data_IF_892496338329
#
_entry.id   IF_892496338329
#
_cell.length_a   1.000
_cell.length_b   1.000
_cell.length_c   1.000
_cell.angle_alpha   90.00
_cell.angle_beta   90.00
_cell.angle_gamma   90.00
#
_symmetry.space_group_name_H-M   'P 1'
#
loop_
_entity.id
_entity.type
_entity.pdbx_description
1 polymer ?
#
# COMPACT_ATOMS: atom_id res chain seq x y z
N UNK A 1 14.53 -5.35 4.99
CA UNK A 1 13.19 -6.04 5.30
C UNK A 1 12.86 -6.42 7.19
N UNK A 2 11.97 -5.81 7.90
CA UNK A 2 11.77 -6.02 9.46
C UNK A 2 11.93 -7.54 9.36
N UNK A 3 11.81 -8.21 10.51
CA UNK A 3 11.40 -9.67 10.15
C UNK A 3 9.83 -10.45 10.70
N UNK A 4 8.99 -9.05 10.30
CA UNK A 4 7.59 -9.66 11.00
C UNK A 4 6.88 -8.81 12.03
N UNK A 5 8.23 -9.53 12.63
CA UNK A 5 7.70 -9.55 14.27
C UNK A 5 6.06 -8.37 15.15
N UNK A 6 6.66 -7.22 14.20
CA UNK A 6 5.73 -5.60 14.58
C UNK A 6 3.88 -6.45 14.40
N UNK A 7 3.71 -7.76 13.06
CA UNK A 7 2.51 -7.63 12.52
C UNK A 7 1.63 -9.23 13.52
N UNK A 8 2.63 -9.79 14.25
CA UNK A 8 2.44 -11.15 15.25
C UNK A 8 0.95 -10.71 15.76
N UNK A 9 0.87 -9.62 16.84
CA UNK A 9 -0.38 -9.60 17.67
C UNK A 9 -1.69 -9.45 17.20
N UNK A 10 -1.70 -8.88 15.76
CA UNK A 10 -2.67 -8.68 14.69
C UNK A 10 -2.89 -10.39 14.11
N UNK A 11 -1.78 -10.71 13.88
CA UNK A 11 -1.93 -12.43 12.97
C UNK A 11 -2.26 -13.23 14.50
N UNK A 12 -2.01 -13.03 15.46
CA UNK A 12 -2.51 -13.83 16.81
C UNK A 12 -4.06 -13.33 16.83
N UNK A 13 -4.58 -12.51 17.15
CA UNK A 13 -5.87 -12.05 17.35
C UNK A 13 -7.17 -12.32 16.00
N UNK A 14 -6.63 -12.65 15.01
CA UNK A 14 -7.64 -13.00 13.56
C UNK A 14 -7.71 -14.85 14.06
N UNK A 15 -6.59 -15.54 14.28
CA UNK A 15 -6.70 -16.62 13.95
C UNK A 15 -6.66 -16.81 15.41
N UNK A 16 -6.71 -16.59 16.50
CA UNK A 16 -7.86 -17.27 17.70
C UNK A 16 -9.22 -16.61 17.85
N UNK A 17 -9.41 -15.50 17.01
CA UNK A 17 -10.62 -15.14 17.14
C UNK A 17 -11.40 -16.04 16.17
N UNK A 18 -11.11 -16.35 14.94
CA UNK A 18 -11.77 -17.81 13.95
C UNK A 18 -11.60 -18.88 14.64
N UNK A 19 -10.44 -19.31 15.52
CA UNK A 19 -10.65 -20.64 16.45
C UNK A 19 -11.99 -20.67 17.23
N UNK A 20 -12.24 -19.43 17.83
CA UNK A 20 -13.20 -19.12 18.76
C UNK A 20 -14.25 -19.63 18.19
N UNK A 21 -14.51 -18.36 16.88
CA UNK A 21 -16.10 -18.66 16.22
C UNK A 21 -17.09 -19.77 16.20
N UNK A 22 -15.47 -20.57 15.68
CA UNK A 22 -15.35 -21.78 14.74
C UNK A 22 -15.83 -22.77 15.94
N UNK A 23 -14.93 -22.94 17.37
CA UNK A 23 -15.55 -23.89 18.66
C UNK A 23 -16.87 -23.80 19.16
N UNK A 24 -16.99 -22.26 19.17
CA UNK A 24 -18.48 -21.81 19.76
C UNK A 24 -19.82 -22.53 18.66
N UNK A 25 -19.11 -22.69 17.45
CA UNK A 25 -20.50 -23.09 16.65
C UNK A 25 -20.52 -24.63 16.79
N UNK A 26 -19.30 -25.15 16.87
CA UNK A 26 -19.31 -26.30 17.07
C UNK A 26 -20.03 -27.20 18.02
N UNK A 27 -19.72 -26.07 19.46
CA UNK A 27 -19.73 -26.70 20.62
C UNK A 27 -21.50 -26.12 20.79
N UNK A 28 -21.67 -25.23 20.45
CA UNK A 28 -23.58 -24.72 20.60
C UNK A 28 -24.10 -25.58 19.69
N UNK A 29 -24.20 -26.46 18.64
CA UNK A 29 -24.51 -27.33 17.64
C UNK A 29 -24.93 -28.45 19.11
N UNK A 30 -23.60 -29.00 19.54
CA UNK A 30 -23.31 -29.99 20.60
C UNK A 30 -23.96 -29.92 21.54
N UNK A 31 -24.13 -28.37 22.17
CA UNK A 31 -25.38 -28.13 23.42
C UNK A 31 -26.70 -28.04 22.94
N UNK A 32 -27.05 -27.50 21.64
CA UNK A 32 -28.36 -28.15 21.11
C UNK A 32 -29.13 -29.22 20.78
N UNK A 33 -27.89 -30.46 20.25
CA UNK A 33 -28.55 -31.50 20.45
C UNK A 33 -28.40 -32.54 22.06
N UNK A 34 -28.03 -32.02 22.83
CA UNK A 34 -27.90 -32.91 24.24
C UNK A 34 -29.42 -32.21 24.73
N UNK A 35 -30.60 -32.68 24.18
CA UNK A 35 -32.00 -32.20 24.64
C UNK A 35 -32.03 -32.69 26.07
N UNK A 36 -32.04 -33.57 26.14
CA UNK A 36 -32.60 -34.29 27.32
C UNK A 36 -31.40 -34.72 28.60
N UNK A 37 -30.29 -33.77 28.56
CA UNK A 37 -29.07 -34.11 29.43
C UNK A 37 -28.85 -32.80 29.75
N UNK A 38 -29.26 -32.24 30.78
CA UNK A 38 -29.08 -30.63 31.43
C UNK A 38 -27.70 -30.81 32.13
N UNK A 39 -27.56 -31.73 32.42
CA UNK A 39 -26.31 -32.27 33.83
C UNK A 39 -24.62 -31.95 32.25
N UNK A 40 -25.64 -32.66 31.30
CA UNK A 40 -24.11 -32.47 30.16
C UNK A 40 -23.87 -31.23 29.65
N UNK A 41 -24.82 -30.51 28.99
CA UNK A 41 -24.99 -29.00 29.23
C UNK A 41 -24.67 -28.00 30.21
N UNK A 42 -24.79 -28.39 31.76
CA UNK A 42 -23.99 -27.58 32.14
C UNK A 42 -22.60 -27.96 32.31
N UNK A 43 -21.98 -28.69 31.73
CA UNK A 43 -20.50 -29.56 32.08
C UNK A 43 -19.89 -28.54 30.93
N UNK A 44 -20.47 -28.64 29.85
CA UNK A 44 -20.20 -27.70 28.40
C UNK A 44 -19.91 -26.54 28.82
N UNK A 45 -21.17 -25.76 28.87
CA UNK A 45 -21.03 -24.58 29.33
C UNK A 45 -20.35 -24.11 30.05
N UNK A 46 -19.87 -24.50 31.19
CA UNK A 46 -18.67 -24.60 31.45
C UNK A 46 -17.46 -24.53 31.36
N UNK A 47 -17.48 -25.52 30.33
CA UNK A 47 -15.80 -25.62 29.82
C UNK A 47 -15.43 -24.57 28.59
N UNK A 48 -17.02 -24.03 28.22
CA UNK A 48 -16.47 -22.91 27.13
C UNK A 48 -16.19 -21.61 27.80
N UNK A 49 -15.92 -21.71 29.39
CA UNK A 49 -14.99 -20.73 29.64
C UNK A 49 -13.39 -20.46 28.51
N UNK A 50 -12.82 -21.68 28.41
CA UNK A 50 -11.89 -21.70 27.55
C UNK A 50 -11.87 -20.66 26.38
N UNK A 51 -13.32 -20.71 25.70
CA UNK A 51 -13.11 -19.92 24.48
C UNK A 51 -13.34 -18.16 24.47
N UNK A 52 -13.87 -18.12 26.09
CA UNK A 52 -13.64 -16.60 26.20
C UNK A 52 -12.57 -16.33 26.47
N UNK A 53 -11.73 -16.99 27.14
CA UNK A 53 -10.45 -16.31 27.77
C UNK A 53 -9.17 -16.69 26.72
N UNK A 54 -9.25 -17.58 25.36
CA UNK A 54 -9.01 -17.47 24.04
C UNK A 54 -9.03 -16.43 23.55
N UNK A 55 -10.79 -16.13 23.45
CA UNK A 55 -11.06 -14.87 22.60
C UNK A 55 -10.47 -13.22 23.69
N UNK A 56 -10.23 -13.67 24.69
CA UNK A 56 -9.73 -12.44 25.75
C UNK A 56 -8.26 -12.16 25.06
N UNK A 57 -7.23 -13.39 25.24
CA UNK A 57 -6.12 -13.29 25.07
C UNK A 57 -5.94 -12.56 23.50
N UNK A 58 -6.86 -13.34 22.62
CA UNK A 58 -7.02 -12.44 20.95
C UNK A 58 -7.34 -10.93 21.24
N UNK A 59 -7.87 -10.15 21.76
CA UNK A 59 -8.17 -9.27 22.34
C UNK A 59 -6.87 -8.23 22.88
N UNK A 60 -6.31 -8.75 23.54
CA UNK A 60 -5.22 -8.73 24.66
C UNK A 60 -4.12 -8.40 23.66
N UNK A 61 -4.25 -8.81 22.96
CA UNK A 61 -2.77 -8.84 21.54
C UNK A 61 -3.29 -7.92 20.90
N UNK A 62 -4.74 -7.96 20.15
CA UNK A 62 -4.73 -6.72 19.31
C UNK A 62 -4.55 -4.96 19.83
N UNK A 63 -5.15 -5.40 21.03
CA UNK A 63 -4.78 -3.86 22.24
C UNK A 63 -3.41 -3.67 22.35
N UNK A 64 -2.48 -4.98 22.32
CA UNK A 64 -1.09 -4.42 22.75
C UNK A 64 -0.59 -3.86 21.10
N UNK A 65 -1.04 -3.74 20.22
CA UNK A 65 -0.64 -3.39 18.96
C UNK A 65 -1.01 -1.97 18.46
N UNK A 66 -2.19 -1.46 19.03
CA UNK A 66 -3.05 -0.25 18.81
C UNK A 66 -1.61 0.72 19.37
N UNK A 67 -0.60 0.73 20.04
CA UNK A 67 0.43 1.76 21.11
C UNK A 67 -0.29 2.40 21.50
N UNK A 68 -1.87 2.91 21.68
CA UNK A 68 -2.55 3.78 22.74
C UNK A 68 -4.07 3.07 23.06
N UNK A 69 -3.89 2.60 24.15
CA UNK A 69 -5.41 1.68 24.23
C UNK A 69 -6.36 2.58 24.76
N UNK A 70 -6.60 4.00 24.64
CA UNK A 70 -7.42 4.83 24.66
C UNK A 70 -7.77 5.59 23.69
N UNK A 71 -6.65 5.28 22.41
CA UNK A 71 -7.62 6.00 21.18
C UNK A 71 -8.40 4.60 20.48
N UNK A 72 -7.77 3.33 20.97
CA UNK A 72 -9.10 2.94 20.83
C UNK A 72 -10.50 2.30 20.28
N UNK A 73 -10.92 3.43 21.36
CA UNK A 73 -12.38 3.89 21.63
C UNK A 73 -12.69 5.07 20.17
N UNK A 74 -11.85 5.96 19.97
CA UNK A 74 -11.82 6.69 18.18
C UNK A 74 -12.43 6.00 17.55
N UNK A 75 -11.37 4.76 17.50
CA UNK A 75 -11.56 3.95 16.40
C UNK A 75 -13.32 3.57 15.66
N UNK A 76 -14.04 3.62 16.74
CA UNK A 76 -15.76 3.23 16.81
C UNK A 76 -15.93 4.35 15.89
N UNK A 77 -15.72 5.22 15.99
CA UNK A 77 -15.93 6.77 15.45
C UNK A 77 -16.47 6.76 13.74
N UNK A 78 -15.83 5.64 13.16
CA UNK A 78 -16.39 5.12 11.73
C UNK A 78 -17.13 3.83 11.39
N UNK A 79 -17.55 4.01 12.14
CA UNK A 79 -18.81 2.51 12.03
C UNK A 79 -19.76 2.94 10.74
N UNK A 80 -19.78 1.58 10.18
CA UNK A 80 -20.37 1.81 8.45
C UNK A 80 -19.21 2.18 7.38
N UNK A 81 -17.77 2.73 7.70
CA UNK A 81 -17.34 3.74 6.66
C UNK A 81 -15.91 2.89 6.57
N UNK A 82 -15.33 2.00 8.01
CA UNK A 82 -14.10 1.77 8.13
C UNK A 82 -14.20 0.30 8.05
N UNK A 83 -13.28 -0.79 7.76
CA UNK A 83 -13.23 -2.15 7.92
C UNK A 83 -12.62 -2.51 8.90
N UNK A 84 -11.87 -1.39 9.21
CA UNK A 84 -10.82 -1.86 10.91
C UNK A 84 -12.22 -1.12 12.09
N UNK A 85 -12.55 -0.19 12.29
CA UNK A 85 -13.54 0.15 13.19
C UNK A 85 -14.53 -1.18 12.78
N UNK A 86 -15.61 -1.65 11.71
CA UNK A 86 -16.28 -2.74 11.98
C UNK A 86 -15.79 -3.92 12.53
N UNK A 87 -14.74 -4.46 11.84
CA UNK A 87 -14.26 -5.79 13.08
C UNK A 87 -14.18 -5.45 14.26
N UNK A 88 -13.58 -4.47 14.89
CA UNK A 88 -13.30 -3.81 16.36
C UNK A 88 -14.84 -4.19 16.94
N UNK A 89 -15.77 -3.14 16.55
CA UNK A 89 -17.06 -3.21 16.69
C UNK A 89 -17.73 -4.71 16.36
N UNK A 90 -17.46 -5.48 15.59
CA UNK A 90 -18.32 -6.62 15.04
C UNK A 90 -17.75 -7.96 15.93
N UNK A 91 -16.53 -7.73 16.85
CA UNK A 91 -15.51 -8.26 17.46
C UNK A 91 -16.36 -8.09 18.27
N UNK A 92 -15.94 -6.73 19.32
CA UNK A 92 -16.71 -6.33 20.63
C UNK A 92 -18.18 -6.79 20.98
N UNK A 93 -19.05 -6.59 19.78
CA UNK A 93 -20.55 -7.51 19.76
C UNK A 93 -20.88 -8.80 20.44
N UNK A 94 -19.67 -9.62 19.25
CA UNK A 94 -19.76 -10.94 19.74
C UNK A 94 -18.94 -11.37 21.12
N UNK A 95 -18.26 -10.53 21.50
CA UNK A 95 -17.59 -11.10 22.40
C UNK A 95 -18.69 -10.51 23.78
N UNK A 96 -19.03 -9.90 23.96
CA UNK A 96 -20.38 -9.50 25.06
C UNK A 96 -21.45 -10.14 24.82
N UNK A 97 -22.11 -10.10 23.71
CA UNK A 97 -23.35 -10.93 23.48
C UNK A 97 -23.05 -12.20 24.07
N UNK A 98 -21.66 -12.67 23.63
CA UNK A 98 -21.79 -14.26 23.59
C UNK A 98 -21.49 -14.95 25.27
N UNK A 99 -20.17 -13.94 25.55
CA UNK A 99 -20.02 -13.92 26.54
C UNK A 99 -20.67 -14.11 27.97
N UNK A 100 -21.75 -12.98 27.69
CA UNK A 100 -22.98 -12.72 28.69
C UNK A 100 -23.85 -13.68 28.62
N UNK A 101 -24.07 -13.97 27.54
CA UNK A 101 -24.61 -15.82 27.53
C UNK A 101 -24.53 -16.88 28.30
N UNK A 102 -22.81 -16.72 28.09
CA UNK A 102 -22.42 -17.92 28.79
C UNK A 102 -22.41 -17.68 30.51
N UNK A 103 -21.57 -16.38 30.52
CA UNK A 103 -22.19 -15.82 32.13
C UNK A 103 -23.47 -16.50 32.71
N UNK A 104 -24.62 -16.09 31.99
CA UNK A 104 -26.01 -16.33 32.72
C UNK A 104 -26.45 -17.83 32.59
N UNK A 105 -25.40 -18.31 31.60
CA UNK A 105 -25.83 -19.67 31.16
C UNK A 105 -24.84 -20.80 32.47
N UNK A 106 -23.67 -20.50 32.47
CA UNK A 106 -22.92 -20.98 33.70
C UNK A 106 -23.48 -20.93 35.60
N UNK A 107 -24.45 -19.51 35.38
CA UNK A 107 -24.68 -18.94 37.09
C UNK A 107 -26.69 -20.04 36.92
N UNK A 108 -26.86 -21.14 35.91
CA UNK A 108 -27.60 -21.50 35.84
C UNK A 108 -29.11 -20.23 36.08
N UNK A 109 -29.28 -19.87 35.63
CA UNK A 109 -30.37 -18.60 35.27
C UNK A 109 -30.87 -18.43 33.92
N UNK A 110 -30.40 -18.77 33.09
CA UNK A 110 -31.15 -19.03 31.66
C UNK A 110 -31.91 -20.42 31.59
N UNK A 111 -32.94 -19.10 31.02
CA UNK A 111 -34.11 -19.91 30.61
C UNK A 111 -34.15 -21.05 29.53
N UNK A 112 -34.24 -21.87 29.07
CA UNK A 112 -34.16 -22.94 27.72
C UNK A 112 -34.13 -21.85 26.53
N UNK A 113 -35.37 -21.89 26.73
CA UNK A 113 -35.81 -21.52 25.29
C UNK A 113 -35.10 -19.66 24.88
N UNK A 114 -34.77 -19.24 25.79
CA UNK A 114 -33.98 -18.30 25.51
C UNK A 114 -32.53 -18.26 25.58
N UNK A 115 -32.09 -19.24 26.03
CA UNK A 115 -30.73 -19.67 25.94
C UNK A 115 -30.20 -20.39 24.46
N UNK A 116 -31.37 -20.87 23.71
CA UNK A 116 -30.95 -21.27 22.96
C UNK A 116 -31.39 -20.32 21.52
N UNK A 117 -32.01 -19.03 21.90
CA UNK A 117 -32.15 -18.26 20.56
C UNK A 117 -31.15 -17.25 21.08
N UNK A 118 -30.26 -16.88 22.13
CA UNK A 118 -29.39 -16.19 22.29
C UNK A 118 -27.95 -16.86 21.94
N UNK A 119 -28.24 -18.35 22.16
CA UNK A 119 -26.62 -19.16 21.48
C UNK A 119 -26.65 -18.63 19.95
N UNK A 120 -27.77 -18.94 19.39
CA UNK A 120 -27.85 -19.08 17.96
C UNK A 120 -27.42 -17.39 17.51
N UNK A 121 -27.69 -16.65 17.99
CA UNK A 121 -27.49 -15.26 17.99
C UNK A 121 -26.51 -14.82 17.95
N UNK A 122 -25.29 -15.71 18.95
CA UNK A 122 -24.03 -15.36 19.12
C UNK A 122 -23.19 -16.07 18.21
N UNK A 123 -23.61 -17.14 17.52
CA UNK A 123 -23.24 -18.33 16.36
C UNK A 123 -23.16 -17.32 15.01
N UNK A 124 -24.21 -16.21 14.80
CA UNK A 124 -24.47 -15.70 13.55
C UNK A 124 -23.42 -14.50 13.70
N UNK A 125 -23.44 -13.90 15.08
CA UNK A 125 -22.73 -12.76 15.21
C UNK A 125 -21.06 -13.25 15.34
N UNK A 126 -21.04 -14.35 15.61
CA UNK A 126 -19.08 -14.69 15.41
C UNK A 126 -19.38 -15.05 13.77
N UNK A 127 -19.98 -15.39 13.02
CA UNK A 127 -19.91 -15.90 11.45
C UNK A 127 -19.91 -14.26 11.07
N UNK A 128 -20.17 -13.60 11.59
CA UNK A 128 -20.61 -11.67 10.96
C UNK A 128 -19.25 -11.25 11.19
N UNK A 129 -18.69 -11.36 12.75
CA UNK A 129 -17.21 -10.94 13.01
C UNK A 129 -15.86 -11.76 11.95
N UNK A 130 -16.13 -13.05 12.01
CA UNK A 130 -14.84 -13.38 10.58
C UNK A 130 -15.48 -13.02 9.77
N UNK A 131 -16.81 -12.68 9.18
CA UNK A 131 -16.74 -11.58 7.74
C UNK A 131 -15.69 -9.95 8.14
N UNK A 132 -15.98 -9.38 9.17
CA UNK A 132 -15.75 -8.13 9.66
C UNK A 132 -14.46 -8.56 9.62
N UNK A 133 -13.56 -9.45 9.77
CA UNK A 133 -12.15 -9.46 9.65
C UNK A 133 -11.31 -9.73 8.11
N UNK A 134 -12.09 -10.22 7.23
CA UNK A 134 -12.12 -10.01 6.42
C UNK A 134 -11.88 -8.73 5.53
N UNK A 135 -12.60 -8.43 5.48
CA UNK A 135 -13.46 -6.83 5.46
C UNK A 135 -11.82 -6.22 5.36
N UNK A 136 -11.19 -5.95 6.66
CA UNK A 136 -9.66 -5.92 6.84
C UNK A 136 -8.30 -5.92 5.61
N UNK A 137 -8.72 -7.34 5.15
CA UNK A 137 -7.56 -7.71 4.46
C UNK A 137 -8.21 -7.31 2.62
N UNK A 138 -9.59 -7.46 2.59
CA UNK A 138 -9.88 -6.88 1.17
C UNK A 138 -9.70 -5.80 0.70
N UNK A 139 -8.49 -4.90 0.41
CA UNK A 139 -8.00 -3.75 0.39
C UNK A 139 -7.80 -3.75 -1.15
N UNK A 140 -8.23 -2.68 -1.82
CA UNK A 140 -8.30 -2.73 -3.25
C UNK A 140 -6.69 -2.12 -3.53
N UNK A 141 -5.98 -1.44 -2.81
CA UNK A 141 -4.28 -0.67 -3.32
C UNK A 141 -3.22 -2.35 -3.25
N UNK A 142 -3.64 -4.05 -2.51
CA UNK A 142 -3.05 -4.37 -2.36
C UNK A 142 -3.81 -6.03 -2.68
N UNK A 143 -3.64 -6.14 -4.21
CA UNK A 143 -4.09 -7.03 -5.21
C UNK A 143 -3.73 -8.49 -4.91
N UNK A 144 -3.00 -8.85 -4.03
CA UNK A 144 -2.53 -10.22 -3.54
C UNK A 144 -3.41 -10.54 -2.49
N UNK A 145 -4.31 -9.72 -1.64
CA UNK A 145 -5.30 -9.64 -0.68
C UNK A 145 -6.37 -9.46 -0.97
N UNK A 146 -6.73 -8.87 -2.00
CA UNK A 146 -8.12 -8.57 -2.69
C UNK A 146 -8.47 -8.99 -3.52
N UNK A 147 -8.81 -10.65 -3.12
CA UNK A 147 -9.65 -11.88 -3.87
C UNK A 147 -10.46 -12.28 -2.91
N UNK A 148 -11.51 -12.98 -3.82
CA UNK A 148 -12.44 -14.09 -2.81
C UNK A 148 -11.53 -15.44 -2.19
N UNK A 149 -10.28 -15.57 -2.59
CA UNK A 149 -9.23 -16.43 -1.73
C UNK A 149 -9.07 -16.17 -0.22
N UNK A 150 -9.01 -14.89 -0.01
CA UNK A 150 -9.31 -14.22 1.27
C UNK A 150 -10.04 -14.33 2.35
N UNK A 151 -10.96 -14.27 1.79
CA UNK A 151 -12.45 -14.87 2.97
C UNK A 151 -12.46 -16.32 2.68
N UNK A 152 -12.13 -16.89 1.64
CA UNK A 152 -12.31 -18.10 1.91
C UNK A 152 -11.15 -18.68 2.45
N UNK A 153 -9.89 -18.27 2.69
CA UNK A 153 -8.98 -18.91 3.95
C UNK A 153 -9.52 -18.56 5.20
N UNK A 154 -10.47 -17.59 5.69
CA UNK A 154 -10.75 -17.20 6.97
C UNK A 154 -11.26 -17.64 7.79
N UNK A 155 -12.68 -18.09 6.54
CA UNK A 155 -13.44 -19.23 7.04
C UNK A 155 -13.01 -20.98 7.16
N UNK A 156 -11.93 -20.88 6.33
CA UNK A 156 -11.44 -22.22 6.18
C UNK A 156 -10.77 -22.40 7.81
N UNK A 157 -9.71 -21.69 7.91
CA UNK A 157 -9.13 -21.71 9.45
C UNK A 157 -10.43 -21.69 10.14
N UNK A 158 -11.37 -21.14 10.58
CA UNK A 158 -12.51 -21.71 11.45
C UNK A 158 -13.13 -22.86 11.27
N UNK A 159 -13.03 -23.35 10.40
CA UNK A 159 -13.58 -24.63 9.50
C UNK A 159 -12.24 -25.98 10.37
N UNK A 160 -10.95 -25.37 10.16
CA UNK A 160 -10.13 -26.23 10.46
C UNK A 160 -9.90 -26.74 12.18
N UNK A 161 -9.77 -25.42 12.33
CA UNK A 161 -9.52 -25.12 14.14
C UNK A 161 -10.72 -25.51 15.60
N UNK A 162 -11.52 -24.58 14.74
CA UNK A 162 -13.12 -24.64 15.29
C UNK A 162 -13.76 -26.55 16.09
N UNK A 163 -13.32 -27.26 14.82
CA UNK A 163 -14.11 -28.52 15.66
C UNK A 163 -13.34 -29.48 16.60
N UNK A 164 -11.99 -29.49 15.88
CA UNK A 164 -10.46 -29.58 17.32
C UNK A 164 -10.32 -29.02 18.89
N UNK A 165 -10.89 -27.74 18.50
CA UNK A 165 -11.10 -27.17 19.98
C UNK A 165 -12.32 -27.41 20.56
N UNK A 166 -13.52 -27.46 19.78
CA UNK A 166 -14.51 -27.95 20.27
C UNK A 166 -14.72 -29.22 20.75
N UNK A 167 -13.64 -30.21 20.34
CA UNK A 167 -13.92 -31.97 20.94
C UNK A 167 -12.50 -31.44 21.86
N UNK A 168 -11.95 -30.75 22.55
CA UNK A 168 -11.10 -30.90 23.74
C UNK A 168 -12.27 -30.43 24.80
N UNK A 169 -13.03 -29.39 24.19
CA UNK A 169 -14.47 -28.87 25.34
C UNK A 169 -14.88 -30.13 25.81
N UNK A 170 -15.56 -30.38 24.77
CA UNK A 170 -16.32 -32.07 24.50
C UNK A 170 -15.65 -32.93 25.69
N UNK A 171 -14.25 -33.10 24.81
CA UNK A 171 -13.66 -33.97 25.92
C UNK A 171 -13.53 -33.87 27.48
N UNK A 172 -13.44 -32.49 28.03
CA UNK A 172 -13.44 -32.16 29.02
C UNK A 172 -14.47 -32.00 29.70
N UNK A 173 -15.33 -31.82 28.95
CA UNK A 173 -16.85 -31.90 29.61
C UNK A 173 -17.12 -33.40 29.65
N UNK A 174 -16.29 -34.62 29.63
CA UNK A 174 -17.26 -35.37 29.58
C UNK A 174 -18.53 -36.12 28.85
N UNK A 175 -18.75 -35.38 27.71
CA UNK A 175 -19.55 -35.34 26.85
C UNK A 175 -19.06 -36.08 25.47
N UNK A 176 -19.87 -37.35 24.88
CA UNK A 176 -19.72 -38.11 24.08
C UNK A 176 -19.53 -36.82 22.95
N UNK A 177 -18.77 -37.48 21.85
CA UNK A 177 -18.16 -36.44 20.40
C UNK A 177 -18.16 -37.90 19.82
N UNK A 178 -18.54 -37.55 18.01
CA UNK A 178 -17.48 -37.98 17.00
C UNK A 178 -16.45 -37.64 16.54
N UNK A 179 -15.70 -38.06 16.89
CA UNK A 179 -14.07 -37.66 17.22
C UNK A 179 -13.43 -37.88 15.66
N UNK A 180 -13.89 -39.25 15.38
CA UNK A 180 -13.86 -39.13 13.31
C UNK A 180 -14.04 -38.09 12.69
N UNK A 181 -15.24 -37.43 12.81
CA UNK A 181 -16.04 -36.61 11.64
C UNK A 181 -15.99 -35.33 12.46
N UNK A 182 -14.93 -34.70 13.59
CA UNK A 182 -14.66 -33.92 13.83
C UNK A 182 -13.66 -33.61 13.19
N UNK A 183 -12.49 -34.96 12.93
CA UNK A 183 -11.32 -34.78 12.65
C UNK A 183 -11.09 -35.23 10.72
N UNK A 184 -12.34 -35.62 10.39
CA UNK A 184 -12.36 -35.38 8.77
C UNK A 184 -12.91 -34.41 8.29
N UNK A 185 -13.74 -33.05 9.13
CA UNK A 185 -14.09 -31.79 8.92
C UNK A 185 -12.45 -31.04 8.52
N UNK A 186 -11.82 -31.07 9.96
CA UNK A 186 -10.82 -30.67 10.03
C UNK A 186 -9.57 -30.79 8.99
N UNK A 187 -9.58 -32.01 8.50
CA UNK A 187 -8.65 -32.41 7.52
C UNK A 187 -9.21 -31.76 6.38
N UNK A 188 -10.54 -32.12 5.63
CA UNK A 188 -10.42 -31.68 4.56
C UNK A 188 -10.50 -30.21 4.83
N UNK A 189 -10.91 -29.16 5.52
CA UNK A 189 -10.72 -27.90 5.77
C UNK A 189 -8.96 -27.49 5.23
N UNK A 190 -8.54 -28.44 5.96
CA UNK A 190 -6.69 -28.74 5.34
C UNK A 190 -6.70 -28.57 4.10
N UNK A 191 -6.79 -29.68 3.16
CA UNK A 191 -6.95 -30.05 2.30
C UNK A 191 -7.00 -29.05 1.09
N UNK A 192 -8.60 -28.78 1.39
CA UNK A 192 -9.31 -27.26 1.14
C UNK A 192 -8.09 -25.58 1.14
N UNK A 193 -7.84 -25.74 2.41
CA UNK A 193 -6.73 -24.24 2.30
C UNK A 193 -5.54 -24.65 1.87
N UNK A 194 -5.10 -25.85 1.73
CA UNK A 194 -3.86 -26.53 0.91
C UNK A 194 -3.79 -25.92 -0.90
N UNK A 195 -5.33 -26.25 -0.94
CA UNK A 195 -5.72 -26.20 -2.76
C UNK A 195 -5.95 -24.78 -2.82
N UNK A 196 -6.37 -24.13 -1.76
CA UNK A 196 -6.39 -22.60 -1.89
C UNK A 196 -5.15 -21.54 -2.37
N UNK A 197 -4.12 -22.21 -1.13
CA UNK A 197 -2.80 -21.66 -1.18
C UNK A 197 -2.44 -21.84 -2.81
N UNK A 198 -2.47 -22.93 -3.01
CA UNK A 198 -1.63 -23.21 -4.42
C UNK A 198 -2.62 -22.65 -5.92
N UNK A 199 -3.68 -22.09 -5.95
CA UNK A 199 -4.89 -21.81 -6.90
C UNK A 199 -4.41 -20.57 -6.73
N UNK A 200 -4.41 -19.65 -5.13
CA UNK A 200 -4.55 -18.31 -5.23
C UNK A 200 -2.68 -18.12 -5.81
N UNK A 201 -1.84 -18.73 -4.81
CA UNK A 201 -0.22 -18.87 -5.83
C UNK A 201 -0.21 -19.20 -7.38
N UNK A 202 -1.48 -19.61 -8.07
CA UNK A 202 -1.37 -19.63 -9.11
C UNK A 202 -1.85 -18.55 -10.35
N UNK A 203 -2.85 -17.52 -9.38
CA UNK A 203 -3.59 -16.68 -9.78
C UNK A 203 -2.62 -15.43 -9.52
N UNK A 204 -1.55 -15.69 -8.85
CA UNK A 204 -0.70 -14.81 -8.75
C UNK A 204 -0.01 -14.02 -9.93
N UNK A 205 0.27 -15.10 -10.79
CA UNK A 205 1.06 -14.88 -11.65
C UNK A 205 0.00 -14.16 -13.13
N UNK A 206 -1.09 -14.00 -12.57
CA UNK A 206 -2.26 -13.32 -13.36
C UNK A 206 -2.62 -12.25 -12.92
N UNK A 207 -2.57 -11.63 -11.61
CA UNK A 207 -2.53 -10.43 -11.05
C UNK A 207 -1.49 -9.63 -11.93
N UNK A 208 -1.91 -8.94 -12.75
CA UNK A 208 -1.62 -8.01 -13.84
C UNK A 208 -1.71 -6.44 -12.83
N UNK A 209 -0.73 -5.99 -12.75
CA UNK A 209 -0.42 -4.80 -12.38
C UNK A 209 -1.26 -3.71 -13.48
N UNK A 210 -1.43 -2.83 -12.90
CA UNK A 210 -1.55 -1.64 -14.21
C UNK A 210 0.19 -1.40 -14.56
N UNK A 211 0.51 -1.46 -14.06
CA UNK A 211 2.05 -1.61 -14.71
C UNK A 211 2.02 -2.77 -15.81
N UNK A 212 1.93 -3.87 -15.35
CA UNK A 212 1.90 -5.02 -16.70
C UNK A 212 0.97 -4.72 -17.95
N UNK A 213 -0.22 -4.48 -17.29
CA UNK A 213 -1.27 -4.17 -18.34
C UNK A 213 -0.59 -2.93 -19.20
N UNK A 214 -0.16 -1.72 -18.95
CA UNK A 214 0.33 -0.69 -19.50
C UNK A 214 1.35 -0.90 -20.07
N UNK A 215 2.76 -1.76 -19.59
CA UNK A 215 3.59 -2.81 -20.42
C UNK A 215 3.23 -3.51 -21.66
N UNK A 216 1.92 -4.16 -21.61
CA UNK A 216 1.46 -4.92 -22.71
C UNK A 216 0.87 -3.87 -23.87
N UNK A 217 0.36 -2.68 -23.42
CA UNK A 217 -0.16 -1.67 -24.10
C UNK A 217 0.38 -0.89 -24.96
N UNK A 218 1.61 -0.76 -24.32
CA UNK A 218 2.83 0.67 -25.22
C UNK A 218 3.79 -0.15 -25.22
N UNK A 219 4.07 -0.27 -26.32
CA UNK A 219 6.11 -1.08 -26.78
C UNK A 219 6.49 0.07 -25.70
N UNK A 220 7.47 -0.71 -25.24
CA UNK A 220 8.63 0.43 -24.70
C UNK A 220 8.34 1.43 -23.46
N UNK A 221 7.12 0.90 -22.88
CA UNK A 221 7.17 0.97 -21.26
C UNK A 221 7.83 0.85 -20.12
N UNK A 222 9.19 0.08 -20.50
CA UNK A 222 9.51 -0.33 -19.33
C UNK A 222 10.61 1.16 -19.64
N UNK A 223 11.20 1.41 -20.91
CA UNK A 223 12.53 2.01 -21.05
C UNK A 223 11.87 3.53 -21.08
N UNK A 224 10.29 4.27 -20.97
CA UNK A 224 10.09 5.51 -20.79
C UNK A 224 10.01 5.76 -19.60
N UNK A 225 10.14 4.75 -17.89
CA UNK A 225 10.14 4.43 -17.03
C UNK A 225 12.05 5.46 -16.69
N UNK A 226 13.00 4.22 -17.50
CA UNK A 226 14.25 4.39 -17.13
C UNK A 226 14.55 6.00 -17.08
N UNK A 227 14.19 6.69 -18.49
CA UNK A 227 14.80 7.72 -19.03
C UNK A 227 14.17 9.02 -17.63
N UNK A 228 12.96 8.92 -17.14
CA UNK A 228 12.65 9.86 -16.07
C UNK A 228 13.23 10.20 -14.83
N UNK A 229 13.82 9.04 -14.50
CA UNK A 229 14.69 8.51 -13.57
C UNK A 229 16.54 9.01 -13.60
N UNK A 230 16.64 8.89 -14.80
CA UNK A 230 17.70 9.43 -15.46
C UNK A 230 17.70 10.98 -15.58
N UNK A 231 16.84 11.67 -16.14
CA UNK A 231 17.24 13.05 -16.15
C UNK A 231 16.65 13.81 -14.57
N UNK A 232 16.20 13.02 -14.05
CA UNK A 232 15.69 13.62 -12.59
C UNK A 232 16.86 13.37 -11.59
N UNK A 233 17.87 12.40 -12.09
CA UNK A 233 18.42 12.27 -10.92
C UNK A 233 20.17 13.34 -11.49
N UNK A 234 20.15 13.60 -12.79
CA UNK A 234 20.93 14.49 -13.47
C UNK A 234 20.83 16.22 -13.44
N UNK A 235 19.34 16.19 -12.85
CA UNK A 235 18.97 17.18 -12.71
C UNK A 235 19.04 17.87 -11.09
N UNK A 236 19.23 16.71 -10.13
CA UNK A 236 19.06 16.48 -8.88
C UNK A 236 20.59 16.20 -8.24
N UNK A 237 20.76 15.38 -8.41
CA UNK A 237 21.90 15.28 -7.43
C UNK A 237 23.70 15.46 -8.34
N UNK A 238 24.43 15.91 -7.74
CA UNK A 238 25.50 16.63 -7.95
C UNK A 238 26.55 15.47 -8.86
N UNK A 239 27.68 15.61 -10.00
CA UNK A 239 27.85 14.80 -10.86
C UNK A 239 28.88 13.49 -10.68
N UNK A 240 29.32 14.08 -9.32
CA UNK A 240 30.17 12.94 -8.96
C UNK A 240 29.44 12.43 -7.46
N UNK A 241 27.96 12.29 -6.74
CA UNK A 241 27.72 11.60 -6.31
C UNK A 241 27.21 10.24 -6.51
N UNK A 242 26.84 9.64 -5.69
CA UNK A 242 27.08 7.99 -5.78
C UNK A 242 25.48 7.28 -6.54
N UNK A 243 24.49 8.62 -6.89
CA UNK A 243 23.05 8.18 -7.86
C UNK A 243 23.59 8.92 -8.99
N UNK A 244 24.61 9.88 -8.91
CA UNK A 244 24.41 10.47 -10.84
C UNK A 244 25.80 9.83 -11.60
N UNK A 245 26.67 9.81 -10.34
CA UNK A 245 28.20 8.97 -11.31
C UNK A 245 28.08 7.97 -12.12
N UNK A 246 27.12 7.18 -11.98
CA UNK A 246 26.54 5.91 -12.88
C UNK A 246 26.14 6.11 -14.53
N UNK A 247 25.34 7.21 -14.22
CA UNK A 247 24.50 7.67 -15.17
C UNK A 247 25.54 8.68 -16.27
N UNK A 248 26.14 9.91 -15.42
CA UNK A 248 27.00 10.33 -15.91
C UNK A 248 28.07 9.35 -16.82
N UNK A 249 28.69 8.34 -16.55
CA UNK A 249 29.45 7.55 -16.78
C UNK A 249 28.67 7.09 -18.24
N UNK A 250 27.46 6.48 -18.31
CA UNK A 250 26.60 5.96 -19.33
C UNK A 250 26.53 7.00 -20.54
N UNK A 251 26.35 8.51 -20.12
CA UNK A 251 25.84 9.19 -21.02
C UNK A 251 27.37 9.77 -22.02
N UNK A 252 28.13 9.21 -21.13
CA UNK A 252 29.86 9.70 -21.74
C UNK A 252 30.33 8.56 -22.22
N UNK A 253 29.39 7.61 -22.37
CA UNK A 253 29.98 5.69 -23.00
C UNK A 253 29.65 5.66 -24.18
N UNK A 254 29.89 4.68 -25.10
CA UNK A 254 29.25 4.41 -26.52
C UNK A 254 27.87 3.42 -26.19
N UNK A 255 26.91 3.53 -27.46
CA UNK A 255 25.97 3.05 -27.14
C UNK A 255 24.84 3.34 -26.23
N UNK A 256 24.52 4.46 -25.77
CA UNK A 256 23.66 4.72 -24.37
C UNK A 256 22.11 5.27 -25.52
N UNK A 257 23.02 5.57 -26.95
CA UNK A 257 21.57 6.28 -27.69
C UNK A 257 20.56 4.72 -28.20
N UNK A 258 20.84 3.84 -27.87
CA UNK A 258 20.18 2.52 -28.67
C UNK A 258 19.41 2.37 -28.10
N UNK A 259 19.26 2.67 -26.66
CA UNK A 259 18.18 2.81 -25.25
C UNK A 259 17.03 4.09 -25.22
N UNK A 260 17.76 5.00 -25.83
CA UNK A 260 16.90 5.98 -24.93
C UNK A 260 15.54 6.02 -26.31
N UNK A 261 14.49 6.52 -25.90
CA UNK A 261 13.55 6.30 -26.79
C UNK A 261 13.12 8.07 -27.76
N UNK A 262 14.05 8.01 -28.27
CA UNK A 262 14.28 9.36 -29.08
C UNK A 262 14.75 8.89 -30.71
N UNK A 263 14.44 9.53 -31.55
CA UNK A 263 14.90 9.43 -33.11
C UNK A 263 16.47 9.53 -33.01
N UNK A 264 17.44 8.70 -33.89
CA UNK A 264 18.87 8.97 -33.96
C UNK A 264 19.40 9.93 -34.52
N UNK A 265 18.43 10.27 -35.01
CA UNK A 265 18.74 11.79 -36.09
C UNK A 265 18.86 12.84 -34.21
N UNK A 266 17.96 12.61 -33.45
CA UNK A 266 17.69 13.91 -32.18
C UNK A 266 19.19 13.52 -31.24
N UNK A 267 19.22 11.75 -31.42
CA UNK A 267 20.49 11.56 -30.22
C UNK A 267 22.24 11.48 -30.67
N UNK A 268 22.10 11.74 -31.79
CA UNK A 268 23.41 11.31 -32.39
C UNK A 268 24.48 13.00 -32.22
N UNK A 269 23.95 14.13 -32.00
CA UNK A 269 24.59 15.29 -32.40
C UNK A 269 24.79 15.38 -30.19
N UNK A 270 23.60 14.85 -29.71
CA UNK A 270 23.85 15.00 -28.33
C UNK A 270 25.06 14.08 -27.94
N UNK A 271 25.27 12.61 -28.52
CA UNK A 271 26.14 11.66 -27.52
C UNK A 271 27.41 12.25 -27.88
N UNK A 272 27.94 13.39 -29.15
CA UNK A 272 29.26 14.04 -29.56
C UNK A 272 29.31 15.31 -28.16
N UNK A 273 27.90 15.89 -27.81
CA UNK A 273 28.21 17.02 -27.00
C UNK A 273 28.50 16.63 -25.45
N UNK A 274 27.45 15.32 -24.69
CA UNK A 274 28.12 14.93 -23.80
C UNK A 274 30.02 14.07 -23.63
N UNK A 275 30.33 14.19 -24.82
CA UNK A 275 31.78 13.66 -24.87
C UNK A 275 32.69 14.98 -24.78
N UNK A 276 32.29 16.09 -25.39
CA UNK A 276 33.13 17.08 -25.98
C UNK A 276 33.62 17.49 -24.36
N UNK A 277 35.21 17.60 -24.58
CA UNK A 277 36.15 18.09 -23.41
C UNK A 277 35.87 19.79 -23.17
N UNK A 278 35.82 19.85 -22.00
CA UNK A 278 35.68 21.14 -21.19
C UNK A 278 36.29 21.84 -20.49
N UNK A 279 37.17 22.88 -20.76
CA UNK A 279 37.92 23.24 -19.38
C UNK A 279 37.48 23.04 -17.74
N UNK A 280 36.14 23.74 -17.78
CA UNK A 280 35.40 23.64 -16.58
C UNK A 280 34.90 22.02 -16.40
N UNK A 281 35.24 21.18 -15.13
CA UNK A 281 34.44 20.15 -14.65
C UNK A 281 33.30 20.01 -14.31
N UNK A 282 32.91 18.77 -14.21
CA UNK A 282 31.28 18.68 -14.28
C UNK A 282 30.89 18.86 -12.61
N UNK A 283 31.71 18.69 -11.85
CA UNK A 283 31.40 19.17 -10.89
C UNK A 283 31.36 20.94 -10.52
N UNK A 284 32.19 21.45 -10.97
CA UNK A 284 32.30 23.01 -11.35
C UNK A 284 31.21 23.70 -12.03
N UNK A 285 30.98 22.97 -13.04
CA UNK A 285 29.47 22.92 -13.79
C UNK A 285 28.44 23.06 -12.62
N UNK A 286 28.17 22.54 -12.33
CA UNK A 286 27.06 21.40 -11.23
C UNK A 286 26.97 22.88 -10.36
N UNK A 287 27.83 22.87 -9.65
CA UNK A 287 28.50 24.01 -8.63
C UNK A 287 27.38 25.27 -9.20
N UNK A 288 28.13 25.61 -9.85
CA UNK A 288 27.65 27.25 -10.95
C UNK A 288 26.76 27.00 -11.29
N UNK A 289 25.66 26.00 -11.99
CA UNK A 289 24.36 25.75 -12.14
C UNK A 289 23.07 25.94 -11.51
N UNK A 290 23.35 24.63 -10.34
CA UNK A 290 22.22 24.20 -9.34
C UNK A 290 22.70 24.61 -7.74
N UNK A 291 23.97 25.19 -7.63
CA UNK A 291 24.32 25.32 -6.30
C UNK A 291 24.46 27.05 -5.81
N UNK A 292 25.07 27.15 -6.55
CA UNK A 292 25.66 28.85 -6.40
C UNK A 292 26.86 29.18 -5.90
N UNK A 293 27.68 29.77 -5.55
CA UNK A 293 26.79 31.37 -4.63
C UNK A 293 25.96 32.14 -5.42
N UNK A 294 26.70 32.54 -6.66
CA UNK A 294 26.11 33.46 -7.64
C UNK A 294 24.79 33.11 -7.91
N UNK A 295 23.83 34.28 -8.63
CA UNK A 295 22.60 33.74 -8.86
C UNK A 295 23.08 32.48 -10.19
N UNK A 296 21.66 31.63 -9.57
CA UNK A 296 21.38 30.51 -10.97
C UNK A 296 21.28 30.93 -12.46
N UNK A 297 21.53 30.86 -13.20
CA UNK A 297 21.64 31.18 -14.75
C UNK A 297 19.96 31.05 -14.85
N UNK A 298 19.95 29.73 -14.83
CA UNK A 298 18.46 29.51 -14.89
C UNK A 298 17.77 28.39 -13.61
N UNK A 299 17.13 28.90 -12.46
CA UNK A 299 16.71 28.25 -11.29
C UNK A 299 15.74 26.98 -11.70
N UNK A 300 16.07 25.98 -11.09
CA UNK A 300 15.38 24.89 -11.44
C UNK A 300 14.34 24.64 -10.46
N UNK A 301 13.63 26.16 -10.22
CA UNK A 301 12.27 25.21 -9.06
C UNK A 301 11.34 26.29 -9.61
N UNK A 302 9.97 25.58 -10.22
CA UNK A 302 8.98 26.13 -10.89
C UNK A 302 8.83 27.68 -10.15
N UNK A 303 8.31 27.59 -9.23
CA UNK A 303 7.87 29.08 -8.10
C UNK A 303 8.77 30.37 -8.85
N UNK A 304 10.04 30.06 -9.15
CA UNK A 304 10.83 31.06 -9.34
C UNK A 304 10.46 31.52 -11.43
N UNK A 305 9.53 31.05 -12.14
CA UNK A 305 9.09 31.02 -12.95
C UNK A 305 8.06 31.71 -13.14
N UNK A 306 7.06 31.23 -12.39
CA UNK A 306 5.60 30.94 -11.91
C UNK A 306 4.98 32.26 -11.21
N UNK A 307 5.66 32.76 -9.99
CA UNK A 307 5.53 33.72 -9.34
C UNK A 307 5.85 34.88 -9.67
N UNK A 308 5.43 35.86 -9.63
CA UNK A 308 5.91 37.26 -9.93
C UNK A 308 6.88 38.16 -9.33
N UNK A 309 7.14 37.18 -7.57
CA UNK A 309 8.31 37.61 -6.82
C UNK A 309 9.62 36.91 -7.21
N UNK A 310 9.23 35.64 -8.40
CA UNK A 310 10.50 35.05 -8.60
C UNK A 310 11.16 34.49 -7.32
N UNK A 311 10.47 34.28 -6.17
CA UNK A 311 10.80 33.41 -4.73
C UNK A 311 10.56 32.04 -4.60
N UNK A 312 11.25 31.36 -3.79
CA UNK A 312 11.14 29.83 -3.67
C UNK A 312 10.03 29.80 -3.02
N UNK A 313 9.47 28.31 -2.44
CA UNK A 313 7.92 28.36 -1.67
C UNK A 313 7.05 29.32 -2.12
N UNK A 314 6.81 29.78 -3.28
CA UNK A 314 5.80 31.01 -3.81
C UNK A 314 4.26 29.91 -4.06
N UNK A 315 3.47 30.32 -4.34
CA UNK A 315 1.90 30.20 -4.84
C UNK A 315 1.87 29.13 -5.80
N UNK A 316 2.94 28.94 -6.74
CA UNK A 316 2.90 27.37 -7.37
C UNK A 316 3.57 25.92 -6.65
N UNK A 317 4.11 26.43 -5.83
CA UNK A 317 4.87 25.22 -5.00
C UNK A 317 3.62 24.64 -3.79
N UNK A 318 3.29 26.03 -3.20
CA UNK A 318 1.93 25.52 -2.52
C UNK A 318 0.99 24.90 -2.81
N UNK A 319 0.79 25.26 -4.19
CA UNK A 319 -0.19 24.72 -4.88
C UNK A 319 -0.38 23.03 -5.54
N UNK A 320 1.46 22.52 -5.89
CA UNK A 320 2.05 21.72 -5.59
C UNK A 320 1.62 20.92 -4.59
N UNK A 321 2.21 21.45 -3.25
CA UNK A 321 1.81 20.98 -2.08
C UNK A 321 0.30 20.35 -1.83
N UNK A 322 -0.48 21.44 -2.06
CA UNK A 322 -1.59 20.61 -1.85
C UNK A 322 -2.44 19.64 -2.49
N UNK A 323 -1.73 19.85 -3.95
CA UNK A 323 -2.17 18.92 -5.01
C UNK A 323 -1.72 17.45 -4.13
N UNK A 324 -0.42 17.30 -4.00
CA UNK A 324 0.28 16.15 -3.16
C UNK A 324 -0.66 15.91 -1.89
N UNK A 325 -1.05 16.65 -1.26
CA UNK A 325 -2.04 16.10 0.22
C UNK A 325 -3.05 15.49 -0.36
N UNK A 326 -3.54 16.59 -1.45
CA UNK A 326 -5.24 15.71 -1.80
C UNK A 326 -4.58 14.34 -2.16
N UNK A 327 -4.24 13.92 -2.84
CA UNK A 327 -4.01 12.51 -3.82
C UNK A 327 -2.53 11.67 -2.88
N UNK A 328 -2.43 11.89 -1.33
CA UNK A 328 -2.07 11.36 -0.71
C UNK A 328 -0.50 11.21 -0.72
N UNK A 329 0.04 11.50 -1.52
CA UNK A 329 1.74 11.71 -1.98
C UNK A 329 2.23 12.59 -1.16
N UNK A 330 3.36 11.84 -0.30
CA UNK A 330 4.08 11.89 0.69
C UNK A 330 5.67 11.95 -0.20
N UNK A 331 6.17 13.01 -0.02
CA UNK A 331 7.73 13.18 -0.30
C UNK A 331 8.40 13.06 1.24
N UNK A 332 9.53 12.48 1.55
CA UNK A 332 10.13 12.02 2.62
C UNK A 332 11.43 12.89 2.02
N UNK A 333 11.99 14.53 2.07
CA UNK A 333 13.11 14.88 1.87
C UNK A 333 13.75 14.93 3.13
N UNK A 334 15.22 14.57 3.61
CA UNK A 334 16.05 15.24 4.47
C UNK A 334 16.27 16.68 4.64
N UNK A 335 15.95 17.15 4.11
CA UNK A 335 16.33 18.75 4.01
C UNK A 335 14.41 19.15 3.32
N UNK A 336 14.84 21.09 4.03
CA UNK A 336 13.34 21.67 3.70
C UNK A 336 13.90 22.24 2.14
N UNK A 337 13.51 21.29 1.62
CA UNK A 337 13.87 22.09 -0.01
C UNK A 337 12.47 22.32 -0.74
N UNK A 338 12.15 22.93 -1.62
CA UNK A 338 10.87 23.16 -2.31
C UNK A 338 10.29 21.52 -3.02
N UNK A 339 9.29 21.41 -3.18
CA UNK A 339 9.11 19.88 -3.88
C UNK A 339 8.94 20.27 -5.63
N UNK A 340 8.99 21.69 -5.57
CA UNK A 340 8.65 21.93 -7.38
C UNK A 340 10.57 21.99 -7.87
N UNK A 341 11.23 21.67 -7.27
CA UNK A 341 12.65 21.42 -7.81
C UNK A 341 12.21 20.30 -9.31
N UNK A 342 13.02 20.78 -10.39
CA UNK A 342 12.74 20.27 -11.76
C UNK A 342 12.85 18.42 -12.02
N UNK A 343 14.29 18.58 -10.98
CA UNK A 343 14.94 16.94 -11.37
C UNK A 343 13.55 16.30 -9.86
N UNK A 344 13.62 17.05 -9.26
CA UNK A 344 12.59 16.38 -7.93
C UNK A 344 11.16 16.07 -8.60
N UNK A 345 10.23 16.72 -9.30
CA UNK A 345 9.47 16.10 -10.39
C UNK A 345 9.47 15.51 -11.28
N UNK A 346 10.51 15.31 -11.57
CA UNK A 346 10.68 14.24 -12.74
C UNK A 346 10.85 12.95 -12.23
N UNK A 347 11.80 12.58 -10.79
CA UNK A 347 11.70 11.62 -10.41
C UNK A 347 10.41 11.37 -9.62
N UNK A 348 9.54 12.24 -9.24
CA UNK A 348 7.95 12.01 -8.86
C UNK A 348 7.17 11.36 -9.90
N UNK A 349 7.63 11.93 -11.65
CA UNK A 349 6.93 11.44 -12.14
C UNK A 349 7.20 10.15 -12.28
N UNK A 350 8.30 9.41 -12.30
CA UNK A 350 9.37 8.47 -12.20
C UNK A 350 8.35 7.35 -11.10
N UNK A 351 8.11 8.11 -10.10
CA UNK A 351 7.25 7.27 -8.64
C UNK A 351 6.22 7.04 -8.98
N UNK A 352 5.07 7.89 -9.57
CA UNK A 352 3.87 7.88 -9.96
C UNK A 352 3.53 6.73 -10.72
N UNK A 353 4.10 6.97 -12.11
CA UNK A 353 4.73 5.86 -12.94
C UNK A 353 4.68 4.41 -12.91
N UNK A 354 5.89 4.23 -11.88
CA UNK A 354 6.26 3.36 -11.09
C UNK A 354 5.02 2.26 -10.64
N UNK A 355 4.08 3.57 -9.46
CA UNK A 355 3.11 2.90 -8.82
C UNK A 355 1.89 2.73 -9.34
N UNK A 356 1.88 3.44 -10.50
CA UNK A 356 0.55 2.67 -11.72
C UNK A 356 -0.70 3.66 -11.17
N UNK A 357 -0.05 4.87 -10.47
CA UNK A 357 -0.93 6.57 -10.52
C UNK A 357 -0.49 7.02 -11.82
N UNK A 358 -1.61 6.88 -13.22
CA UNK A 358 -1.30 7.35 -14.79
C UNK A 358 -2.05 8.58 -14.20
N UNK A 359 -3.56 8.58 -13.23
CA UNK A 359 -3.94 9.94 -13.69
C UNK A 359 -3.27 11.26 -13.10
N UNK A 360 -2.51 10.83 -11.92
CA UNK A 360 -1.72 11.97 -10.66
C UNK A 360 -0.41 12.07 -11.74
N UNK A 361 0.43 10.86 -12.22
CA UNK A 361 1.42 11.67 -13.13
C UNK A 361 0.87 12.50 -14.22
N UNK A 362 -0.16 11.91 -15.12
CA UNK A 362 -1.17 13.01 -16.15
C UNK A 362 -1.05 14.36 -15.68
N UNK A 363 -1.78 14.78 -14.61
CA UNK A 363 -1.87 15.82 -13.58
C UNK A 363 -0.93 16.51 -13.13
N UNK A 364 0.39 15.87 -13.03
CA UNK A 364 1.73 16.30 -12.16
C UNK A 364 2.26 16.77 -13.47
N UNK A 365 2.51 16.37 -14.32
CA UNK A 365 3.31 16.78 -16.15
C UNK A 365 2.24 17.80 -16.54
N UNK A 366 0.73 18.00 -16.51
CA UNK A 366 -0.12 19.26 -17.30
C UNK A 366 -0.32 20.37 -16.22
N UNK A 367 -0.27 20.66 -15.30
CA UNK A 367 -0.52 20.97 -14.57
C UNK A 367 0.88 21.80 -13.32
N UNK A 368 2.15 21.27 -13.12
CA UNK A 368 3.07 21.36 -11.98
C UNK A 368 4.36 21.21 -12.64
N UNK A 369 4.75 20.52 -14.01
CA UNK A 369 5.87 20.65 -14.90
C UNK A 369 5.77 21.45 -16.05
N UNK A 370 5.09 21.25 -16.66
CA UNK A 370 4.78 21.66 -18.45
C UNK A 370 4.76 23.20 -18.81
N UNK A 371 4.25 23.53 -17.67
CA UNK A 371 3.82 25.26 -17.44
C UNK A 371 4.98 26.32 -17.84
N UNK A 372 5.91 25.28 -16.77
CA UNK A 372 7.34 25.96 -17.12
C UNK A 372 8.73 25.36 -17.17
N UNK A 373 8.38 23.91 -17.71
CA UNK A 373 9.79 23.35 -17.85
C UNK A 373 10.07 23.55 -18.88
N UNK A 374 9.86 23.81 -20.22
CA UNK A 374 9.89 24.58 -21.54
C UNK A 374 10.78 25.48 -21.26
N UNK A 375 10.57 26.91 -20.17
CA UNK A 375 10.80 27.56 -20.03
C UNK A 375 12.42 27.65 -19.94
N UNK A 376 12.26 27.18 -18.31
CA UNK A 376 13.27 27.12 -17.01
C UNK A 376 14.48 26.27 -18.36
N UNK A 377 14.11 25.37 -19.24
CA UNK A 377 14.99 24.59 -20.01
C UNK A 377 15.63 24.88 -21.42
N UNK A 378 14.44 25.92 -22.33
CA UNK A 378 15.41 26.76 -23.11
C UNK A 378 16.59 28.01 -22.52
N UNK A 379 16.43 28.43 -21.23
CA UNK A 379 17.28 29.53 -20.73
C UNK A 379 18.47 28.89 -19.92
N UNK A 380 18.10 27.12 -19.23
CA UNK A 380 19.06 26.58 -19.34
C UNK A 380 19.96 26.11 -20.46
N UNK A 381 19.61 25.93 -21.54
CA UNK A 381 20.23 24.86 -22.85
C UNK A 381 21.55 26.56 -22.98
N UNK A 382 20.88 27.85 -22.95
CA UNK A 382 21.67 28.91 -23.39
C UNK A 382 22.55 29.54 -22.82
N UNK A 383 22.32 29.04 -21.84
CA UNK A 383 23.34 29.48 -20.38
C UNK A 383 24.17 28.70 -20.01
N UNK A 384 23.91 27.49 -20.17
CA UNK A 384 24.36 26.19 -19.25
C UNK A 384 26.01 26.47 -19.33
N UNK A 385 26.47 26.80 -20.39
CA UNK A 385 28.34 27.11 -20.57
C UNK A 385 28.87 25.98 -20.52
N UNK A 386 29.02 24.42 -20.49
CA UNK A 386 29.20 23.66 -20.20
C UNK A 386 28.61 22.37 -21.45
N UNK A 387 29.28 21.90 -22.53
CA UNK A 387 28.92 20.98 -23.41
C UNK A 387 27.88 19.75 -22.77
N UNK A 388 28.27 19.05 -21.79
CA UNK A 388 27.64 18.24 -20.94
C UNK A 388 25.89 18.65 -20.18
N UNK A 389 26.28 19.35 -20.22
CA UNK A 389 25.02 20.60 -19.12
C UNK A 389 24.09 20.85 -20.28
N UNK A 390 24.81 21.33 -21.46
CA UNK A 390 23.43 22.01 -22.82
C UNK A 390 23.12 20.62 -23.60
N UNK A 391 24.09 19.43 -23.75
CA UNK A 391 23.15 18.57 -23.82
C UNK A 391 22.07 17.43 -23.43
N UNK A 392 22.55 18.06 -21.95
CA UNK A 392 21.33 17.28 -20.73
C UNK A 392 20.57 17.87 -21.14
N UNK A 393 20.18 19.62 -20.82
CA UNK A 393 18.95 19.98 -21.33
C UNK A 393 18.43 20.31 -22.79
N UNK A 394 18.99 19.77 -23.45
CA UNK A 394 18.61 19.45 -25.27
C UNK A 394 18.01 17.98 -25.19
N UNK A 395 18.47 16.96 -24.44
CA UNK A 395 18.00 15.60 -24.01
C UNK A 395 16.85 15.89 -23.52
N UNK A 396 16.28 16.51 -22.09
CA UNK A 396 15.11 16.89 -21.51
C UNK A 396 13.84 17.77 -22.07
N UNK A 397 14.65 18.41 -23.17
CA UNK A 397 13.78 19.08 -24.11
C UNK A 397 13.34 18.24 -24.94
N UNK A 398 14.00 17.36 -25.64
CA UNK A 398 13.20 16.46 -26.78
C UNK A 398 12.41 15.67 -25.58
N UNK A 399 13.17 14.80 -24.77
CA UNK A 399 12.35 14.02 -24.67
C UNK A 399 10.99 14.63 -23.53
N UNK A 400 10.88 15.57 -22.97
CA UNK A 400 9.51 15.98 -22.41
C UNK A 400 8.37 16.68 -23.77
N UNK A 401 9.06 16.95 -25.01
CA UNK A 401 8.86 17.21 -25.84
C UNK A 401 7.26 16.42 -26.40
N UNK A 402 8.27 14.85 -26.63
CA UNK A 402 7.49 13.80 -27.22
C UNK A 402 6.43 13.68 -25.95
N UNK A 403 6.79 13.51 -25.01
CA UNK A 403 5.32 13.15 -23.42
C UNK A 403 4.51 13.87 -23.58
N UNK A 404 4.55 14.65 -23.86
CA UNK A 404 3.28 16.28 -24.02
C UNK A 404 2.73 16.18 -25.45
N UNK A 405 3.34 15.76 -26.45
CA UNK A 405 2.85 15.30 -27.55
C UNK A 405 1.78 14.23 -27.57
N UNK A 406 2.32 13.20 -26.42
CA UNK A 406 1.50 11.73 -25.96
C UNK A 406 0.08 12.19 -24.88
N UNK A 407 0.35 13.61 -24.39
CA UNK A 407 -0.66 13.52 -23.39
C UNK A 407 -1.84 14.26 -23.44
N UNK A 408 -3.00 13.24 -23.28
CA UNK A 408 -4.30 13.66 -23.51
C UNK A 408 -4.77 15.15 -22.73
N UNK A 409 -4.39 15.19 -21.56
CA UNK A 409 -4.70 16.39 -20.35
C UNK A 409 -4.62 17.30 -20.92
N UNK A 410 -4.84 18.57 -21.10
CA UNK A 410 -4.67 19.70 -21.43
C UNK A 410 -3.52 20.32 -20.30
N UNK A 411 -2.36 20.95 -20.50
CA UNK A 411 -1.54 21.62 -20.12
C UNK A 411 -2.35 22.91 -19.77
N UNK A 412 -1.96 23.24 -17.90
CA UNK A 412 -2.39 24.34 -17.45
C UNK A 412 -1.69 25.70 -18.08
N UNK A 413 -2.71 26.36 -18.71
CA UNK A 413 -1.91 28.16 -19.37
C UNK A 413 -1.66 28.86 -17.78
N UNK A 414 -0.30 29.23 -17.54
CA UNK A 414 -0.07 29.95 -16.30
C UNK A 414 1.11 30.69 -17.20
N UNK A 415 0.97 31.89 -16.27
CA UNK A 415 2.02 33.41 -16.80
C UNK A 415 3.09 33.08 -16.35
N UNK A 416 4.46 33.12 -17.09
CA UNK A 416 5.54 33.24 -17.06
C UNK A 416 6.13 34.42 -16.71
N UNK A 417 6.78 34.78 -15.10
CA UNK A 417 7.45 35.99 -14.91
C UNK A 417 8.63 36.00 -15.31
N UNK A 418 9.29 34.85 -15.40
CA UNK A 418 11.04 35.04 -15.54
C UNK A 418 11.36 34.08 -17.11
#
# INVERSE_FOLDING_TARGET
>A
MGSGWHEWPLVLFTVLGQCVVGALIVSGLGWLAMKDDAAARQRLVRSMFFLWLVMGLGFLASIMHLGSPMRAFNSLNRIGASGLSNEIAAGSVFFAVGGIWWLVAVLGKMPLALGKFWLLVSMVLGIVFVWAMTRVYLIDTVPTWYTGYTTLAFFLTALLSGPLFAALLLRASRVTFNGTLFASISVLALLVSVAVIVLQGMSLATIHSSVQQASALVPDYASLQVWRVVLGALFYYAPDSAEAAPLVSALTADDWQTQWPLAAETLSPLATDFTRVSDESLPEAFQRLFVGPYALPSPPWGSVWLDRENVLFGESTLALRQWMRDNGIHVETEQNEPEDHFGSLLLMTAWLAESGRHSECEQLLAWHLFPWSFRFLDVFIENAGHPFYQALGELARHTLAQWQSQLLMPIAEKTLFR
#
